data_IF_410636124104
#
_entry.id   IF_410636124104
#
_cell.length_a   1.000
_cell.length_b   1.000
_cell.length_c   1.000
_cell.angle_alpha   90.00
_cell.angle_beta   90.00
_cell.angle_gamma   90.00
#
_symmetry.space_group_name_H-M   'P 1'
#
loop_
_entity.id
_entity.type
_entity.pdbx_description
1 polymer ?
#
# COMPACT_ATOMS: atom_id res chain seq x y z
N UNK A 1 -12.04 -8.19 2.79
CA UNK A 1 -12.14 -6.73 2.35
C UNK A 1 -11.02 -5.74 1.79
N UNK A 2 -11.98 -5.09 1.05
CA UNK A 2 -11.36 -3.60 0.61
C UNK A 2 -11.17 -2.24 0.79
N UNK A 3 -10.60 -1.00 1.56
CA UNK A 3 -11.26 0.03 1.55
C UNK A 3 -10.01 0.86 0.24
N UNK A 4 -11.34 1.80 -0.25
CA UNK A 4 -10.66 2.28 -1.45
C UNK A 4 -11.58 3.96 -1.24
N UNK A 5 -11.38 4.21 -0.19
CA UNK A 5 -12.51 5.62 -0.27
C UNK A 5 -11.63 7.18 0.14
N UNK A 6 -12.26 7.98 0.26
CA UNK A 6 -11.53 9.53 0.49
C UNK A 6 -12.14 10.12 1.93
N UNK A 7 -12.19 9.00 2.72
CA UNK A 7 -12.84 9.23 4.02
C UNK A 7 -11.62 9.90 4.71
N UNK A 8 -12.04 10.79 5.93
CA UNK A 8 -10.49 11.06 7.01
C UNK A 8 -11.19 10.74 8.69
N UNK A 9 -12.06 9.60 8.33
CA UNK A 9 -12.10 9.19 10.11
C UNK A 9 -12.80 7.80 9.25
N UNK A 10 -12.51 6.99 10.51
CA UNK A 10 -13.01 5.55 10.61
C UNK A 10 -14.00 4.96 10.11
N UNK A 11 -14.50 4.42 9.31
CA UNK A 11 -15.40 3.59 8.68
C UNK A 11 -15.81 2.10 9.02
N UNK A 12 -14.50 1.34 8.93
CA UNK A 12 -14.52 0.09 9.38
C UNK A 12 -14.04 -0.34 10.68
N UNK A 13 -15.19 -0.68 10.97
CA UNK A 13 -15.58 -1.53 12.94
C UNK A 13 -14.82 -2.71 13.03
N UNK A 14 -14.62 -2.81 14.67
CA UNK A 14 -14.10 -4.62 14.92
C UNK A 14 -15.09 -5.11 14.86
N UNK A 15 -14.67 -6.30 14.82
CA UNK A 15 -16.05 -7.44 14.41
C UNK A 15 -16.38 -7.50 13.00
N UNK A 16 -15.95 -6.17 12.55
CA UNK A 16 -16.13 -6.41 10.80
C UNK A 16 -15.74 -7.73 9.93
N UNK A 17 -14.12 -7.69 10.34
CA UNK A 17 -13.45 -8.79 9.60
C UNK A 17 -13.77 -10.14 10.61
N UNK A 18 -14.47 -11.32 9.25
CA UNK A 18 -14.20 -12.37 10.06
C UNK A 18 -12.99 -13.43 9.76
N UNK A 19 -12.96 -14.20 11.36
CA UNK A 19 -11.77 -14.71 11.09
C UNK A 19 -11.30 -15.20 9.55
N UNK A 20 -9.82 -15.81 9.24
CA UNK A 20 -9.36 -15.99 8.20
C UNK A 20 -9.32 -14.47 7.19
N UNK A 21 -9.88 -13.49 7.45
CA UNK A 21 -9.77 -12.48 6.19
C UNK A 21 -8.68 -11.91 6.05
N UNK A 22 -8.59 -11.25 4.55
CA UNK A 22 -7.44 -10.19 4.32
C UNK A 22 -8.23 -9.42 3.98
N UNK A 23 -7.51 -8.08 5.00
CA UNK A 23 -7.97 -6.59 4.63
C UNK A 23 -7.00 -5.81 3.96
N UNK A 24 -7.37 -5.50 3.35
CA UNK A 24 -6.42 -4.57 1.94
C UNK A 24 -7.21 -3.12 2.27
N UNK A 25 -6.17 -2.18 3.12
CA UNK A 25 -7.03 -1.17 3.82
C UNK A 25 -5.85 -0.03 2.80
N UNK A 26 -6.56 0.04 1.51
CA UNK A 26 -5.80 1.23 0.86
C UNK A 26 -5.41 2.42 0.98
N UNK A 27 -6.73 2.77 1.43
CA UNK A 27 -6.47 4.76 1.83
C UNK A 27 -5.84 4.94 3.14
N UNK A 28 -5.75 6.03 3.72
CA UNK A 28 -5.02 6.41 4.75
C UNK A 28 -5.80 5.96 6.12
N UNK A 29 -6.93 7.24 6.60
CA UNK A 29 -7.35 6.50 7.84
C UNK A 29 -9.16 6.63 7.96
N UNK A 30 -9.00 4.46 7.59
CA UNK A 30 -10.23 4.13 7.32
C UNK A 30 -10.84 3.06 7.92
N UNK A 31 -10.20 2.65 9.43
CA UNK A 31 -10.36 1.81 10.02
C UNK A 31 -9.80 1.91 11.50
N UNK A 32 -10.83 1.50 12.53
CA UNK A 32 -10.68 1.99 14.27
C UNK A 32 -9.48 0.90 14.53
N UNK A 33 -8.81 1.89 15.30
CA UNK A 33 -7.50 1.19 15.85
C UNK A 33 -7.83 -0.51 16.34
N UNK A 34 -9.20 -0.31 16.73
CA UNK A 34 -9.11 -1.97 17.45
C UNK A 34 -9.05 -3.10 16.11
N UNK A 35 -9.54 -2.81 15.06
CA UNK A 35 -9.45 -3.57 13.80
C UNK A 35 -7.85 -3.78 13.75
N UNK A 36 -6.99 -3.06 14.05
CA UNK A 36 -5.56 -2.96 13.56
C UNK A 36 -4.93 -3.97 15.03
N UNK A 37 -5.60 -3.70 15.93
CA UNK A 37 -5.41 -4.61 17.22
C UNK A 37 -5.61 -6.01 17.20
N UNK A 38 -6.56 -6.60 16.54
CA UNK A 38 -7.26 -7.84 16.34
C UNK A 38 -6.72 -8.42 15.23
N UNK A 39 -5.91 -7.79 14.64
CA UNK A 39 -5.21 -8.74 13.42
C UNK A 39 -4.06 -9.55 13.87
N UNK A 40 -3.87 -10.99 13.44
CA UNK A 40 -3.13 -11.71 13.50
C UNK A 40 -1.52 -11.34 12.89
N UNK A 41 -2.05 -10.21 11.39
CA UNK A 41 -0.48 -9.98 11.10
C UNK A 41 -0.92 -8.94 10.52
N UNK A 42 0.19 -7.18 10.50
CA UNK A 42 -0.38 -6.38 10.09
C UNK A 42 0.90 -5.97 9.17
N UNK A 43 0.73 -6.03 7.85
CA UNK A 43 1.78 -5.67 6.72
C UNK A 43 1.65 -4.36 6.15
N UNK A 44 3.01 -3.57 5.85
CA UNK A 44 2.73 -3.06 5.50
C UNK A 44 3.76 -2.64 3.74
N UNK A 45 3.45 -2.16 2.99
CA UNK A 45 4.83 -2.10 1.62
C UNK A 45 6.08 -1.14 1.92
N UNK A 46 6.15 -0.40 2.74
CA UNK A 46 7.66 0.20 3.06
C UNK A 46 7.68 1.01 4.62
N UNK A 47 7.89 0.36 5.94
CA UNK A 47 7.69 0.74 7.21
C UNK A 47 8.24 2.45 7.48
N UNK A 48 9.31 2.48 6.96
CA UNK A 48 10.27 3.76 6.88
C UNK A 48 9.29 4.76 6.10
N UNK A 49 8.64 4.51 5.31
CA UNK A 49 7.71 5.51 4.63
C UNK A 49 6.48 5.93 5.09
N UNK A 50 5.68 4.87 5.49
CA UNK A 50 4.89 5.02 6.48
C UNK A 50 5.04 5.57 7.59
N UNK A 51 5.46 5.52 8.65
CA UNK A 51 6.11 6.47 9.59
C UNK A 51 6.77 7.38 9.30
N UNK A 52 6.98 8.25 8.23
CA UNK A 52 7.68 9.47 7.28
C UNK A 52 6.41 10.02 6.91
N UNK A 53 5.34 9.33 6.36
CA UNK A 53 3.90 9.88 5.43
C UNK A 53 3.01 10.41 6.83
N UNK A 54 3.23 9.77 7.76
CA UNK A 54 1.80 10.18 8.74
C UNK A 54 0.59 10.34 8.33
N UNK A 55 0.22 9.20 7.36
CA UNK A 55 -1.44 9.09 6.86
C UNK A 55 -2.04 8.49 6.53
N UNK A 56 -1.60 7.02 7.27
CA UNK A 56 -2.50 5.79 7.59
C UNK A 56 -3.19 5.30 8.76
N UNK A 57 -4.07 4.85 9.46
CA UNK A 57 -4.24 4.03 10.93
C UNK A 57 -3.14 4.10 11.30
N UNK A 58 -2.51 2.82 10.85
CA UNK A 58 -1.20 2.50 11.47
C UNK A 58 -0.39 3.39 11.71
N UNK A 59 0.20 4.30 11.11
CA UNK A 59 1.32 5.60 11.17
C UNK A 59 0.76 6.68 12.46
N UNK A 60 -0.42 6.69 12.35
CA UNK A 60 -0.94 7.04 13.83
C UNK A 60 -1.10 6.39 14.91
N UNK A 61 -1.09 5.39 15.26
CA UNK A 61 -1.14 4.35 15.98
C UNK A 61 0.10 4.44 16.45
N UNK A 62 1.01 3.87 15.74
CA UNK A 62 2.47 4.62 16.14
C UNK A 62 3.07 5.66 16.83
N UNK A 63 2.53 6.77 16.45
CA UNK A 63 2.74 8.21 16.60
C UNK A 63 1.97 8.27 17.73
N UNK A 64 0.71 8.09 18.19
CA UNK A 64 0.54 8.00 19.71
C UNK A 64 0.88 6.90 20.76
N UNK A 65 1.67 6.20 20.33
CA UNK A 65 2.42 4.97 21.17
C UNK A 65 1.22 3.52 21.03
N UNK A 66 0.34 3.58 20.40
CA UNK A 66 -0.56 2.60 20.34
C UNK A 66 -0.32 1.25 19.67
N UNK A 67 0.78 1.38 18.82
CA UNK A 67 2.02 0.65 18.54
C UNK A 67 3.61 0.83 18.21
N UNK A 68 4.12 -0.28 18.61
CA UNK A 68 5.57 -0.35 18.74
C UNK A 68 6.49 -0.52 17.05
N UNK A 69 7.12 -0.60 16.66
CA UNK A 69 8.13 -0.99 15.25
C UNK A 69 8.10 -2.61 15.41
N UNK A 70 7.82 -3.51 16.12
CA UNK A 70 7.39 -4.63 16.26
C UNK A 70 6.11 -5.65 15.97
N UNK A 71 5.46 -4.69 16.21
CA UNK A 71 4.32 -4.61 15.77
C UNK A 71 3.53 -4.76 14.79
N UNK A 72 4.80 -4.02 13.59
CA UNK A 72 4.35 -4.68 11.88
C UNK A 72 5.24 -5.71 12.07
N UNK A 73 4.23 -6.90 11.07
CA UNK A 73 4.88 -8.14 11.02
C UNK A 73 5.99 -8.10 9.91
N UNK A 74 5.64 -7.75 8.78
CA UNK A 74 6.39 -7.72 7.68
C UNK A 74 6.24 -6.33 6.89
N UNK A 75 6.94 -5.88 5.91
CA UNK A 75 6.80 -5.80 4.79
C UNK A 75 6.28 -6.68 3.83
N UNK A 76 5.80 -6.09 2.66
CA UNK A 76 5.01 -7.13 1.87
C UNK A 76 6.25 -7.67 0.62
N UNK A 77 7.26 -6.61 0.55
CA UNK A 77 8.68 -7.28 -0.50
C UNK A 77 9.03 -8.82 0.37
N UNK A 78 9.03 -8.82 1.62
CA UNK A 78 9.69 -9.61 2.48
C UNK A 78 8.90 -11.13 2.60
N UNK A 79 7.69 -10.47 2.67
CA UNK A 79 7.07 -11.54 2.28
C UNK A 79 7.23 -12.47 0.58
N UNK A 80 6.83 -11.29 -0.23
CA UNK A 80 6.97 -11.83 -1.76
C UNK A 80 7.89 -12.71 -1.90
N UNK A 81 9.64 -12.06 -1.14
CA UNK A 81 10.70 -12.57 -1.08
C UNK A 81 10.81 -13.66 -0.49
N UNK A 82 9.64 -14.60 0.07
CA UNK A 82 9.68 -15.62 1.41
C UNK A 82 11.17 -15.84 2.21
N UNK A 83 11.38 -14.16 2.55
CA UNK A 83 11.75 -13.98 3.62
C UNK A 83 11.01 -14.09 5.03
N UNK A 84 9.73 -13.62 4.96
CA UNK A 84 9.13 -13.43 6.58
C UNK A 84 7.74 -14.74 5.77
N UNK A 85 6.91 -15.99 6.41
CA UNK A 85 6.26 -16.53 5.74
C UNK A 85 4.56 -15.62 5.77
N UNK A 86 4.18 -15.99 4.54
CA UNK A 86 2.51 -15.16 4.29
C UNK A 86 1.47 -15.47 5.25
N UNK A 87 0.19 -15.74 4.73
CA UNK A 87 -0.73 -16.68 5.55
C UNK A 87 -0.14 -18.08 6.30
N UNK A 88 -0.22 -18.66 7.32
CA UNK A 88 -0.01 -19.64 8.09
C UNK A 88 -0.45 -20.64 8.10
N UNK A 89 -2.10 -20.12 8.63
CA UNK A 89 -2.80 -20.83 8.53
C UNK A 89 -4.65 -19.90 8.44
N UNK A 90 -5.74 -21.31 8.22
CA UNK A 90 -6.82 -20.46 7.89
C UNK A 90 -7.71 -19.16 8.81
N UNK A 91 -7.16 -19.15 9.78
CA UNK A 91 -8.33 -18.27 10.85
C UNK A 91 -7.61 -17.06 10.68
N UNK A 92 -5.99 -16.75 10.55
CA UNK A 92 -5.38 -15.48 10.24
C UNK A 92 -6.17 -14.62 10.09
N UNK A 93 -6.25 -13.51 11.04
CA UNK A 93 -7.19 -12.12 9.95
C UNK A 93 -5.63 -11.03 9.61
N UNK A 94 -5.46 -11.15 8.20
CA UNK A 94 -4.28 -10.37 7.58
C UNK A 94 -4.52 -8.90 7.37
N UNK A 95 -4.09 -8.22 7.91
CA UNK A 95 -4.22 -6.39 7.39
C UNK A 95 -3.10 -6.40 6.60
N UNK A 96 -3.31 -5.69 5.34
CA UNK A 96 -2.36 -5.12 4.47
C UNK A 96 -2.57 -3.57 4.78
N UNK A 97 -1.73 -2.66 4.74
CA UNK A 97 -2.00 -1.00 5.20
C UNK A 97 -0.65 -0.21 4.31
N UNK A 98 -0.57 -0.44 3.52
CA UNK A 98 0.20 0.31 1.96
C UNK A 98 0.19 1.57 2.43
N UNK A 99 0.83 2.63 1.74
CA UNK A 99 0.99 4.06 1.35
C UNK A 99 1.06 4.37 -0.14
N UNK A 100 1.62 3.42 -0.89
CA UNK A 100 1.94 3.46 -2.37
C UNK A 100 3.33 3.87 -2.87
N UNK A 101 4.20 2.73 -3.16
CA UNK A 101 5.41 3.27 -3.49
C UNK A 101 5.33 3.62 -5.17
N UNK A 102 6.37 4.98 -5.30
CA UNK A 102 6.80 5.26 -6.79
C UNK A 102 7.19 3.81 -7.20
N UNK A 103 8.36 3.46 -6.79
CA UNK A 103 8.86 2.03 -7.52
C UNK A 103 7.73 0.69 -8.60
N UNK A 104 6.50 0.54 -7.79
CA UNK A 104 5.48 0.03 -8.49
C UNK A 104 4.51 1.06 -9.80
N UNK A 105 4.89 1.72 -9.68
CA UNK A 105 4.40 2.41 -11.05
C UNK A 105 5.76 2.15 -12.09
N UNK A 106 6.42 2.88 -11.75
CA UNK A 106 7.68 2.46 -12.67
C UNK A 106 8.08 1.02 -13.17
N UNK A 107 7.99 0.11 -12.26
CA UNK A 107 8.08 -1.22 -12.71
C UNK A 107 6.79 -2.05 -13.54
N UNK A 108 5.62 -1.44 -13.23
CA UNK A 108 4.67 -1.87 -14.08
C UNK A 108 4.87 -0.80 -15.65
N UNK A 109 4.73 0.41 -15.82
CA UNK A 109 5.07 1.22 -16.46
C UNK A 109 6.16 1.00 -17.83
N UNK A 110 7.35 0.74 -17.04
CA UNK A 110 8.47 0.19 -17.98
C UNK A 110 7.88 -1.18 -18.73
N UNK A 111 7.02 -2.21 -18.14
CA UNK A 111 6.22 -3.15 -18.40
C UNK A 111 5.59 -3.11 -19.86
N UNK A 112 4.73 -1.90 -19.13
CA UNK A 112 3.65 -1.72 -20.50
C UNK A 112 4.54 -1.26 -21.24
N UNK A 113 5.62 -0.25 -21.39
CA UNK A 113 6.28 0.72 -22.77
C UNK A 113 6.55 -0.54 -23.58
N UNK A 114 7.72 -1.55 -22.62
CA UNK A 114 8.65 -2.44 -23.45
C UNK A 114 7.49 -3.16 -24.63
N UNK A 115 6.23 -3.70 -24.07
CA UNK A 115 4.93 -4.22 -24.76
C UNK A 115 4.77 -3.31 -25.93
N UNK A 116 4.27 -2.02 -25.07
CA UNK A 116 3.53 -1.28 -26.50
C UNK A 116 4.65 -1.03 -27.37
N UNK A 117 6.52 -0.77 -27.37
CA UNK A 117 7.34 -1.19 -28.11
C UNK A 117 7.14 -2.47 -29.19
N UNK A 118 7.00 -3.28 -28.18
CA UNK A 118 7.07 -4.75 -29.07
C UNK A 118 5.68 -5.17 -30.39
N UNK A 119 4.84 -3.96 -29.85
CA UNK A 119 3.74 -4.43 -30.74
C UNK A 119 3.62 -3.15 -31.10
N UNK A 120 4.37 -2.38 -31.74
CA UNK A 120 4.39 -1.08 -32.71
C UNK A 120 3.26 -0.09 -32.05
N UNK A 121 2.82 0.13 -30.65
CA UNK A 121 1.47 0.59 -30.26
C UNK A 121 2.57 2.18 -29.81
N UNK A 122 1.57 3.32 -28.87
CA UNK A 122 1.83 4.63 -29.02
C UNK A 122 1.69 5.58 -30.09
N UNK A 123 2.03 6.74 -29.76
CA UNK A 123 2.62 8.11 -30.59
C UNK A 123 3.95 8.32 -30.12
N UNK A 124 4.59 8.32 -31.46
CA UNK A 124 5.99 9.11 -31.45
C UNK A 124 5.31 10.85 -31.32
N UNK A 125 5.94 11.64 -29.97
CA UNK A 125 5.34 12.33 -30.17
C UNK A 125 6.17 13.26 -31.48
N UNK A 126 6.18 14.30 -32.11
CA UNK A 126 6.78 14.67 -32.76
C UNK A 126 7.85 15.49 -32.21
N UNK A 127 8.95 15.89 -31.99
CA UNK A 127 10.04 16.78 -31.41
C UNK A 127 8.93 18.26 -31.21
N UNK A 128 8.92 18.39 -29.86
CA UNK A 128 8.23 19.59 -29.80
C UNK A 128 9.55 20.63 -30.89
N UNK A 129 8.87 21.47 -31.41
CA UNK A 129 9.75 22.83 -32.18
C UNK A 129 10.19 23.65 -30.85
N UNK A 130 10.62 23.91 -30.22
CA UNK A 130 11.09 24.83 -29.17
C UNK A 130 11.37 26.48 -29.95
N UNK A 131 10.37 27.00 -29.72
CA UNK A 131 9.50 28.42 -30.16
C UNK A 131 11.44 29.07 -30.72
N UNK A 132 11.69 29.29 -31.87
CA UNK A 132 12.41 30.10 -32.32
C UNK A 132 11.98 31.51 -32.13
N UNK A 133 12.11 32.12 -30.85
CA UNK A 133 11.73 33.91 -30.80
C UNK A 133 12.59 34.12 -29.86
N UNK A 134 13.74 35.16 -30.08
CA UNK A 134 13.33 36.42 -30.48
C UNK A 134 14.94 36.77 -31.05
N UNK A 135 14.63 37.39 -32.53
CA UNK A 135 15.81 38.66 -32.78
C UNK A 135 15.17 39.50 -32.53
#
# INVERSE_FOLDING_TARGET
>A
MVTATTTTRPIVRDGWLAPGSLYAHVSGYECEYDVLRAADKVLVDDWELVRHRMYSTVAYMWRDGEFADDDIYAELGQVVAGQKPGRENDHETIIYSPIGLGLHDIAVASRIYERAQSEGLGLNPKPVSVYRAIR
#
